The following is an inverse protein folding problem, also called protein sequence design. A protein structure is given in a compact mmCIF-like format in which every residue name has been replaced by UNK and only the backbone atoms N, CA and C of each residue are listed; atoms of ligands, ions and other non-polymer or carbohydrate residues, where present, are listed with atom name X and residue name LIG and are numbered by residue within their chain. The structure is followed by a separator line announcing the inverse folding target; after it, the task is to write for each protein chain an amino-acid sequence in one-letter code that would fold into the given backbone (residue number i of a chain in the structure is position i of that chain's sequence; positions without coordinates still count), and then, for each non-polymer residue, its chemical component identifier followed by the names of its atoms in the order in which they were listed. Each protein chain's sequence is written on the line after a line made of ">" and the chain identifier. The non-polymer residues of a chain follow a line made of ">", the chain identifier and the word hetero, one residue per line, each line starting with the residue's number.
data_IF_409775635405
#
_entry.id   IF_409775635405
#
_cell.length_a   1.000
_cell.length_b   1.000
_cell.length_c   1.000
_cell.angle_alpha   90.00
_cell.angle_beta   90.00
_cell.angle_gamma   90.00
#
_symmetry.space_group_name_H-M   'P 1'
#
loop_
_entity.id
_entity.type
_entity.pdbx_description
1 polymer ?
#
# COMPACT_ATOMS: atom_id res chain seq x y z
N UNK A 1 -4.38 -23.87 -0.82
CA UNK A 1 -3.64 -22.26 -1.77
C UNK A 1 -4.71 -21.27 -1.16
N UNK A 2 -4.38 -20.02 -0.84
CA UNK A 2 -4.86 -18.93 -0.51
C UNK A 2 -5.56 -18.21 -1.19
N UNK A 3 -6.90 -18.52 -0.96
CA UNK A 3 -7.84 -18.06 -2.24
C UNK A 3 -7.85 -16.57 -1.86
N UNK A 4 -7.20 -15.87 -0.84
CA UNK A 4 -7.61 -14.29 -1.08
C UNK A 4 -6.93 -13.73 -2.40
N UNK A 5 -7.87 -12.61 -2.81
CA UNK A 5 -7.74 -12.05 -3.53
C UNK A 5 -6.24 -10.99 -3.33
N UNK A 6 -5.60 -10.24 -4.11
CA UNK A 6 -4.52 -9.83 -4.05
C UNK A 6 -4.77 -7.86 -3.76
N UNK A 7 -4.55 -7.15 -3.10
CA UNK A 7 -4.54 -6.17 -2.62
C UNK A 7 -3.54 -5.63 -3.66
N UNK A 8 -4.31 -4.01 -4.33
CA UNK A 8 -3.76 -3.28 -5.22
C UNK A 8 -2.48 -2.98 -5.08
N UNK A 9 -1.76 -2.71 -3.89
CA UNK A 9 -0.43 -2.60 -3.54
C UNK A 9 0.46 -3.68 -4.22
N UNK A 10 0.14 -4.92 -4.05
CA UNK A 10 -0.07 -6.05 -3.92
C UNK A 10 0.17 -6.17 -5.40
N UNK A 11 -1.02 -6.47 -6.45
CA UNK A 11 -1.11 -6.57 -7.85
C UNK A 11 0.20 -5.84 -8.45
N UNK A 12 0.15 -4.58 -7.83
CA UNK A 12 1.67 -3.70 -8.66
C UNK A 12 3.12 -3.93 -8.43
N UNK A 13 3.13 -5.16 -7.17
CA UNK A 13 4.10 -5.69 -6.75
C UNK A 13 4.70 -7.18 -7.39
N UNK A 14 3.26 -7.21 -7.94
CA UNK A 14 3.77 -8.87 -8.43
C UNK A 14 3.82 -8.34 -9.58
N UNK A 15 3.11 -7.16 -10.72
CA UNK A 15 3.21 -7.20 -12.00
C UNK A 15 5.14 -6.74 -12.06
N UNK A 16 5.51 -5.85 -11.19
CA UNK A 16 6.97 -5.72 -11.54
C UNK A 16 7.74 -6.83 -11.05
N UNK A 17 7.80 -7.88 -10.27
CA UNK A 17 8.34 -8.98 -10.42
C UNK A 17 8.28 -9.64 -11.59
N UNK A 18 7.10 -9.91 -12.17
CA UNK A 18 6.56 -10.66 -13.03
C UNK A 18 7.51 -10.24 -14.81
N UNK A 19 7.25 -8.61 -15.09
CA UNK A 19 8.27 -7.77 -15.82
C UNK A 19 9.37 -8.27 -15.77
N UNK A 20 10.01 -8.05 -14.53
CA UNK A 20 11.81 -8.41 -14.19
C UNK A 20 12.01 -9.96 -14.59
N UNK A 21 10.93 -10.93 -13.92
CA UNK A 21 12.13 -12.22 -14.26
C UNK A 21 11.48 -12.76 -15.36
N UNK A 22 10.36 -11.95 -16.32
CA UNK A 22 10.84 -12.16 -17.85
C UNK A 22 11.74 -11.21 -18.71
N UNK A 23 12.47 -10.22 -18.48
CA UNK A 23 13.59 -9.77 -18.96
C UNK A 23 14.44 -10.43 -18.26
N UNK A 24 15.08 -10.97 -17.08
CA UNK A 24 16.27 -11.42 -16.84
C UNK A 24 15.99 -12.79 -17.46
N UNK A 25 15.35 -13.53 -17.93
CA UNK A 25 14.97 -14.91 -18.61
C UNK A 25 14.68 -15.03 -20.13
N UNK A 26 14.36 -13.49 -20.84
CA UNK A 26 14.20 -14.26 -22.49
C UNK A 26 15.42 -14.75 -22.82
N UNK A 27 16.19 -14.51 -22.42
CA UNK A 27 17.44 -14.77 -23.36
C UNK A 27 17.91 -15.61 -22.93
N UNK A 28 17.50 -16.76 -21.93
CA UNK A 28 18.06 -17.55 -21.66
C UNK A 28 16.80 -18.85 -21.75
N UNK A 29 15.73 -18.73 -21.97
CA UNK A 29 14.60 -19.69 -21.93
C UNK A 29 14.29 -20.14 -23.59
N UNK A 30 14.98 -19.27 -24.52
CA UNK A 30 15.09 -19.55 -25.88
C UNK A 30 16.06 -19.11 -26.51
N UNK A 31 16.70 -20.00 -27.68
CA UNK A 31 17.53 -19.60 -28.93
C UNK A 31 16.87 -19.01 -30.12
N UNK A 32 15.28 -19.02 -29.71
CA UNK A 32 14.76 -18.26 -30.79
C UNK A 32 14.69 -17.10 -30.67
N UNK A 33 15.22 -16.12 -31.59
CA UNK A 33 15.53 -14.45 -31.56
C UNK A 33 13.71 -13.84 -31.27
N UNK A 34 12.97 -14.36 -32.38
CA UNK A 34 11.56 -13.97 -32.52
C UNK A 34 10.89 -14.56 -30.88
N UNK A 35 10.95 -15.62 -30.12
CA UNK A 35 10.60 -15.32 -29.02
C UNK A 35 11.08 -14.71 -27.98
N UNK A 36 12.46 -14.50 -27.84
CA UNK A 36 13.26 -13.76 -26.80
C UNK A 36 12.28 -12.13 -27.44
N UNK A 37 12.41 -11.36 -28.66
CA UNK A 37 11.57 -10.23 -29.16
C UNK A 37 10.13 -10.24 -28.26
N UNK A 38 9.59 -11.60 -27.89
CA UNK A 38 8.10 -11.11 -27.89
C UNK A 38 7.87 -11.39 -26.32
N UNK A 39 8.75 -11.88 -25.49
CA UNK A 39 9.25 -11.67 -24.50
C UNK A 39 9.70 -10.30 -23.41
N UNK A 40 10.65 -10.04 -24.09
CA UNK A 40 11.06 -8.51 -23.98
C UNK A 40 9.61 -7.64 -23.93
N UNK A 41 9.07 -7.64 -25.31
CA UNK A 41 7.59 -6.71 -25.73
C UNK A 41 6.55 -7.18 -24.60
N UNK A 42 6.60 -8.25 -24.00
CA UNK A 42 5.33 -8.64 -22.83
C UNK A 42 6.03 -8.22 -21.34
N UNK A 43 7.14 -8.11 -21.02
CA UNK A 43 7.86 -7.61 -20.12
C UNK A 43 7.58 -6.32 -20.20
N UNK A 44 7.92 -5.53 -20.78
CA UNK A 44 7.70 -4.19 -21.44
C UNK A 44 6.29 -3.24 -21.29
N UNK A 45 5.40 -4.32 -21.98
CA UNK A 45 3.73 -4.38 -21.22
C UNK A 45 3.31 -4.22 -19.50
N UNK A 46 4.05 -4.96 -19.14
CA UNK A 46 4.04 -5.27 -17.96
C UNK A 46 4.38 -4.49 -17.17
N UNK A 47 5.15 -3.73 -17.61
CA UNK A 47 5.93 -2.88 -16.77
C UNK A 47 5.12 -1.59 -17.07
N UNK A 48 4.78 -1.08 -18.36
CA UNK A 48 4.26 0.07 -18.38
C UNK A 48 2.60 -0.11 -17.23
N UNK A 49 1.85 -1.75 -17.12
CA UNK A 49 0.67 -1.05 -16.53
C UNK A 49 1.03 -0.90 -15.25
N UNK A 50 2.06 -1.78 -14.86
CA UNK A 50 2.33 -1.46 -13.50
C UNK A 50 3.55 0.41 -12.84
N UNK A 51 3.08 0.81 -13.90
CA UNK A 51 3.85 2.13 -13.90
C UNK A 51 2.50 2.81 -13.70
N UNK A 52 1.80 2.86 -14.78
CA UNK A 52 0.17 3.40 -14.75
C UNK A 52 -0.44 3.11 -13.81
N UNK A 53 -0.04 1.79 -13.00
CA UNK A 53 -1.34 1.45 -11.59
C UNK A 53 -0.23 2.22 -10.27
N UNK A 54 0.63 2.88 -10.20
CA UNK A 54 1.62 3.29 -9.42
C UNK A 54 0.84 4.83 -9.57
N UNK A 55 0.90 5.35 -10.86
CA UNK A 55 0.76 6.73 -11.43
C UNK A 55 -0.81 6.79 -10.61
N UNK A 56 -1.63 6.07 -10.58
CA UNK A 56 -2.85 6.11 -10.14
C UNK A 56 -2.86 6.40 -8.52
N UNK A 57 -2.21 4.92 -8.15
CA UNK A 57 -2.26 5.25 -6.21
C UNK A 57 -1.48 6.14 -5.93
N UNK A 58 -0.60 6.81 -6.15
CA UNK A 58 0.04 8.02 -6.12
C UNK A 58 -1.23 9.44 -5.83
N UNK A 59 -1.75 9.60 -7.05
CA UNK A 59 -2.86 10.26 -7.58
C UNK A 59 -4.25 9.87 -6.49
N UNK A 60 -4.49 8.91 -6.03
CA UNK A 60 -5.36 8.98 -5.30
C UNK A 60 -4.50 9.00 -3.93
N UNK A 61 -3.62 8.44 -2.91
CA UNK A 61 -2.65 9.18 -1.92
C UNK A 61 -2.87 10.74 -1.47
N UNK A 62 -2.50 11.33 -2.73
CA UNK A 62 -2.57 13.23 -2.78
C UNK A 62 -4.20 13.40 -2.86
N UNK A 63 -5.29 13.01 -3.25
CA UNK A 63 -6.59 13.09 -3.31
C UNK A 63 -7.06 12.80 -1.87
N UNK A 64 -6.58 11.94 -1.44
CA UNK A 64 -7.25 11.08 0.33
C UNK A 64 -6.57 12.62 1.07
N UNK A 65 -8.33 12.92 1.12
CA UNK A 65 -8.33 14.04 2.20
C UNK A 65 -7.26 13.57 3.71
N UNK A 66 -5.72 14.41 3.64
CA UNK A 66 -5.43 14.31 4.81
C UNK A 66 -6.04 13.98 6.16
N UNK A 67 -6.60 13.02 6.64
CA UNK A 67 -7.44 12.83 8.16
C UNK A 67 -6.94 13.95 9.20
N UNK A 68 -7.24 14.99 9.47
CA UNK A 68 -6.82 16.14 10.56
C UNK A 68 -6.81 15.36 11.35
N UNK A 69 -5.77 14.91 11.71
CA UNK A 69 -5.01 13.80 13.30
C UNK A 69 -6.13 14.65 13.92
N UNK A 70 -6.72 13.29 14.48
CA UNK A 70 -7.59 13.33 15.74
C UNK A 70 -6.67 14.75 16.89
N UNK A 71 -6.66 15.71 16.90
CA UNK A 71 -6.60 16.40 17.97
C UNK A 71 -6.97 15.46 18.93
N UNK A 72 -6.58 15.09 20.05
CA UNK A 72 -6.68 14.21 21.26
C UNK A 72 -7.83 15.51 21.73
N UNK A 73 -9.51 15.12 22.24
CA UNK A 73 -10.13 16.19 22.59
C UNK A 73 -9.08 16.35 24.15
N UNK A 74 -9.27 17.56 24.37
CA UNK A 74 -8.86 18.23 25.69
C UNK A 74 -9.43 17.50 26.53
N UNK A 75 -9.22 16.65 27.58
CA UNK A 75 -9.95 16.05 28.67
C UNK A 75 -9.93 17.23 29.36
N UNK A 76 -11.20 16.90 30.00
CA UNK A 76 -12.23 18.13 30.77
C UNK A 76 -11.57 17.59 31.94
N UNK A 77 -10.77 18.54 32.28
CA UNK A 77 -9.68 18.69 34.04
C UNK A 77 -11.21 18.72 35.42
N UNK A 78 -12.17 18.99 35.17
CA UNK A 78 -13.66 19.21 35.67
C UNK A 78 -14.05 17.84 36.77
N UNK A 79 -13.70 16.55 36.15
CA UNK A 79 -13.86 15.45 36.92
C UNK A 79 -13.25 15.00 38.01
N UNK A 80 -11.95 15.60 38.30
CA UNK A 80 -11.11 15.49 39.55
C UNK A 80 -11.14 16.08 40.82
N UNK A 81 -12.35 17.40 40.75
CA UNK A 81 -12.58 17.58 42.16
C UNK A 81 -13.81 17.60 42.65
N UNK A 82 -14.53 16.10 42.52
CA UNK A 82 -15.62 15.76 43.40
C UNK A 82 -14.75 14.40 44.42
N UNK A 83 -13.73 14.23 44.31
CA UNK A 83 -13.07 13.31 45.34
C UNK A 83 -12.32 13.54 46.71
N UNK A 84 -11.87 14.85 47.12
CA UNK A 84 -11.23 15.41 47.80
C UNK A 84 -11.78 15.88 48.88
N UNK A 85 -13.43 16.26 48.95
CA UNK A 85 -14.07 17.07 49.66
C UNK A 85 -14.77 15.83 50.52
N UNK A 86 -15.34 14.75 50.12
CA UNK A 86 -15.74 13.98 50.74
C UNK A 86 -15.02 12.92 52.68
N UNK A 87 -13.96 13.42 52.63
CA UNK A 87 -13.42 13.12 53.74
C UNK A 87 -12.34 13.82 54.87
N UNK A 88 -13.73 14.70 55.05
CA UNK A 88 -13.30 15.52 56.32
C UNK A 88 -14.61 15.10 57.20
N UNK A 89 -15.57 14.59 57.21
CA UNK A 89 -16.35 14.36 58.22
C UNK A 89 -16.44 12.77 58.78
N UNK A 90 -15.75 12.10 59.33
CA UNK A 90 -16.30 10.83 59.85
C UNK A 90 -15.74 11.27 61.63
N UNK A 91 -16.05 11.54 62.15
CA UNK A 91 -15.70 11.71 63.93
C UNK A 91 -15.84 10.14 63.83
#
# INVERSE_FOLDING_TARGET
>A
MSTRQPTFKERIRLLDIAAREIEVHADTLSGNQLVQSRLHSTAAIIADEAARMKLAAQRWEQKAPKQPATKKAPTPRALYRAADETCESCQ
#
